data_IF_250978579445
#
_entry.id   IF_250978579445
#
_cell.length_a   1.000
_cell.length_b   1.000
_cell.length_c   1.000
_cell.angle_alpha   90.00
_cell.angle_beta   90.00
_cell.angle_gamma   90.00
#
_symmetry.space_group_name_H-M   'P 1'
#
loop_
_entity.id
_entity.type
_entity.pdbx_description
1 polymer ?
#
# COMPACT_ATOMS: atom_id res chain seq x y z
N UNK A 1 49.75 42.97 19.45
CA UNK A 1 50.54 41.84 19.58
C UNK A 1 49.54 41.40 20.28
N UNK A 2 49.54 40.11 20.82
CA UNK A 2 48.52 39.01 21.90
C UNK A 2 47.32 38.99 21.80
N UNK A 3 46.70 37.28 21.44
CA UNK A 3 45.45 36.97 20.79
C UNK A 3 44.67 36.52 22.60
N UNK A 4 43.15 36.41 21.93
CA UNK A 4 42.38 35.82 23.15
C UNK A 4 41.10 35.56 22.54
N UNK A 5 40.56 34.73 21.92
CA UNK A 5 39.30 33.39 22.15
C UNK A 5 38.54 33.67 22.69
N UNK A 6 37.09 33.63 21.99
CA UNK A 6 36.52 32.39 22.24
C UNK A 6 35.17 32.89 23.79
N UNK A 7 34.13 32.70 23.19
CA UNK A 7 33.39 31.95 23.01
C UNK A 7 31.94 31.38 22.14
N UNK A 8 31.48 30.41 21.72
CA UNK A 8 30.42 30.53 21.00
C UNK A 8 29.11 30.85 21.20
N UNK A 9 28.09 31.28 20.56
CA UNK A 9 27.01 30.91 19.97
C UNK A 9 26.56 29.77 19.90
N UNK A 10 25.99 29.17 20.43
CA UNK A 10 24.63 27.46 20.18
C UNK A 10 23.99 27.86 21.56
N UNK A 11 22.68 27.99 21.75
CA UNK A 11 21.73 27.33 20.35
C UNK A 11 20.76 26.57 20.63
N UNK A 12 19.67 27.68 20.98
CA UNK A 12 18.36 27.73 21.49
C UNK A 12 17.82 25.75 21.15
N UNK A 13 17.71 25.06 21.57
CA UNK A 13 16.83 24.13 21.19
C UNK A 13 15.47 24.07 21.63
N UNK A 14 14.85 24.37 20.45
CA UNK A 14 13.37 23.82 20.72
C UNK A 14 13.31 23.07 20.37
N UNK A 15 13.05 21.83 21.06
CA UNK A 15 12.25 20.65 20.62
C UNK A 15 11.28 21.11 19.84
N UNK A 16 11.27 20.74 18.27
CA UNK A 16 10.40 20.47 18.00
C UNK A 16 9.97 19.44 17.97
N UNK A 17 8.83 19.89 18.63
CA UNK A 17 7.55 18.53 19.22
C UNK A 17 7.21 17.49 17.98
N UNK A 18 7.58 16.61 18.34
CA UNK A 18 7.51 15.57 16.68
C UNK A 18 6.47 15.12 17.27
N UNK A 19 5.27 15.57 16.35
CA UNK A 19 3.93 15.38 16.17
C UNK A 19 4.08 13.62 15.82
N UNK A 20 3.44 12.68 16.79
CA UNK A 20 3.18 11.38 16.62
C UNK A 20 3.08 10.97 14.75
N UNK A 21 3.24 10.16 13.76
CA UNK A 21 2.64 10.11 13.05
C UNK A 21 1.43 9.72 12.80
N UNK A 22 0.85 11.07 12.03
CA UNK A 22 -0.43 10.87 11.50
C UNK A 22 -0.65 9.33 10.68
N UNK A 23 -1.93 8.93 10.74
CA UNK A 23 -2.87 8.74 11.13
C UNK A 23 -3.84 7.42 11.03
N UNK A 24 -4.54 6.68 11.55
CA UNK A 24 -5.44 5.54 10.47
C UNK A 24 -6.42 6.55 9.82
N UNK A 25 -5.95 6.31 8.79
CA UNK A 25 -6.96 6.90 8.08
C UNK A 25 -8.00 5.70 7.17
N UNK A 26 -9.39 5.94 7.45
CA UNK A 26 -10.34 5.24 6.85
C UNK A 26 -11.22 5.92 5.69
N UNK A 27 -11.59 5.07 5.01
CA UNK A 27 -12.55 5.94 3.69
C UNK A 27 -13.18 5.02 3.07
N UNK A 28 -14.75 5.19 3.58
CA UNK A 28 -15.45 4.26 2.47
C UNK A 28 -16.79 4.46 1.97
N UNK A 29 -17.23 4.05 0.89
CA UNK A 29 -17.95 4.69 -0.17
C UNK A 29 -19.26 3.46 -0.95
N UNK A 30 -20.28 4.07 -0.78
CA UNK A 30 -21.17 3.27 -1.70
C UNK A 30 -21.57 3.66 -2.53
N UNK A 31 -22.24 2.97 -3.76
CA UNK A 31 -22.43 3.62 -4.62
C UNK A 31 -23.46 2.76 -5.78
N UNK A 32 -24.31 2.60 -6.50
CA UNK A 32 -24.95 2.01 -7.24
C UNK A 32 -24.13 2.25 -8.91
N UNK A 33 -23.64 1.23 -9.67
CA UNK A 33 -23.15 1.47 -11.10
C UNK A 33 -23.82 0.77 -11.90
N UNK A 34 -23.56 1.23 -13.34
CA UNK A 34 -23.62 0.59 -14.21
C UNK A 34 -22.97 -0.51 -14.21
N UNK A 35 -22.81 -2.04 -14.74
CA UNK A 35 -21.24 -2.65 -15.30
C UNK A 35 -20.48 -1.96 -15.86
N UNK A 36 -20.50 -1.32 -17.03
CA UNK A 36 -19.41 -0.50 -17.91
C UNK A 36 -18.70 0.65 -16.89
N UNK A 37 -19.30 1.09 -15.56
CA UNK A 37 -19.08 2.02 -14.91
C UNK A 37 -18.00 1.57 -13.69
N UNK A 38 -18.08 0.29 -13.36
CA UNK A 38 -17.46 -0.38 -12.56
C UNK A 38 -16.39 -1.21 -13.15
N UNK A 39 -16.61 -1.69 -14.52
CA UNK A 39 -15.33 -1.84 -14.72
C UNK A 39 -14.64 -1.15 -15.30
N UNK A 40 -14.78 0.05 -15.78
CA UNK A 40 -14.16 1.56 -15.81
C UNK A 40 -12.80 1.62 -14.43
N UNK A 41 -13.71 1.35 -13.09
CA UNK A 41 -12.95 2.02 -12.10
C UNK A 41 -12.09 1.06 -11.77
N UNK A 42 -12.53 -0.34 -11.59
CA UNK A 42 -11.70 -1.04 -11.54
C UNK A 42 -10.56 -1.65 -12.84
N UNK A 43 -10.39 -1.13 -14.08
CA UNK A 43 -9.52 -0.95 -14.48
C UNK A 43 -8.31 0.45 -14.37
N UNK A 44 -9.36 1.59 -13.89
CA UNK A 44 -8.22 2.46 -13.54
C UNK A 44 -7.97 2.14 -12.01
N UNK A 45 -8.26 1.41 -10.95
CA UNK A 45 -7.44 0.67 -10.49
C UNK A 45 -6.22 -0.10 -10.85
N UNK A 46 -6.40 -0.82 -11.42
CA UNK A 46 -5.49 -2.15 -12.03
C UNK A 46 -4.11 -1.18 -12.63
N UNK A 47 -4.81 -0.22 -13.56
CA UNK A 47 -3.41 0.67 -14.53
C UNK A 47 -2.90 1.41 -13.20
N UNK A 48 -3.33 2.08 -12.57
CA UNK A 48 -2.62 2.40 -11.60
C UNK A 48 -1.37 1.80 -10.87
N UNK A 49 -2.05 0.44 -10.09
CA UNK A 49 -1.47 0.06 -9.38
C UNK A 49 0.16 -0.88 -10.50
N UNK A 50 -0.33 -0.62 -11.60
CA UNK A 50 0.93 -1.42 -12.42
C UNK A 50 2.03 -0.29 -12.74
N UNK A 51 1.66 0.71 -13.12
CA UNK A 51 2.65 1.85 -13.60
C UNK A 51 2.96 3.01 -12.61
N UNK A 52 2.64 2.96 -11.62
CA UNK A 52 2.44 4.11 -10.58
C UNK A 52 4.05 3.73 -9.79
N UNK A 53 4.73 3.25 -10.07
CA UNK A 53 5.62 2.88 -9.48
C UNK A 53 5.91 2.74 -7.56
N UNK A 54 4.57 1.80 -7.53
CA UNK A 54 4.08 1.50 -6.31
C UNK A 54 2.81 2.80 -5.66
N UNK A 55 2.70 4.18 -6.43
CA UNK A 55 1.63 5.25 -5.76
C UNK A 55 0.79 4.93 -6.75
N UNK A 56 -0.44 4.69 -6.25
CA UNK A 56 -1.93 4.78 -6.94
C UNK A 56 -2.86 5.90 -6.41
N UNK A 57 -3.03 6.52 -7.10
CA UNK A 57 -3.97 7.44 -7.13
C UNK A 57 -5.47 7.31 -7.78
N UNK A 58 -6.38 7.55 -6.76
CA UNK A 58 -7.83 7.28 -7.21
C UNK A 58 -8.54 7.98 -6.87
N UNK A 59 -9.75 8.43 -7.97
CA UNK A 59 -10.79 9.44 -7.63
C UNK A 59 -11.96 8.78 -6.55
N UNK A 60 -12.25 9.17 -5.76
CA UNK A 60 -13.19 9.04 -4.73
C UNK A 60 -14.07 10.05 -4.39
N UNK A 61 -15.34 10.22 -5.67
CA UNK A 61 -15.77 11.08 -6.21
C UNK A 61 -15.68 12.70 -6.60
N UNK A 62 -15.83 13.61 -5.31
CA UNK A 62 -14.88 14.81 -5.64
C UNK A 62 -13.57 14.54 -4.85
N UNK A 63 -13.13 13.94 -4.20
CA UNK A 63 -11.67 13.46 -3.07
C UNK A 63 -10.93 12.76 -4.27
N UNK A 64 -9.71 12.55 -3.95
CA UNK A 64 -8.82 11.70 -4.39
C UNK A 64 -7.96 10.81 -3.24
N UNK A 65 -7.87 9.37 -3.73
CA UNK A 65 -6.91 8.93 -2.42
C UNK A 65 -5.45 8.77 -3.16
N UNK A 66 -4.62 8.88 -2.32
CA UNK A 66 -3.40 8.36 -3.19
C UNK A 66 -2.77 7.61 -1.82
N UNK A 67 -1.78 6.37 -2.31
CA UNK A 67 -1.39 5.26 -1.68
C UNK A 67 -0.49 4.82 -2.08
N UNK A 68 0.62 4.28 -0.88
CA UNK A 68 1.51 3.19 -1.51
C UNK A 68 1.37 2.00 -1.63
N UNK A 69 1.24 1.54 -2.63
CA UNK A 69 1.43 -0.04 -2.62
C UNK A 69 2.60 -0.60 -3.01
N UNK A 70 3.01 -2.01 -2.26
CA UNK A 70 4.68 -2.37 -2.50
C UNK A 70 4.27 -3.21 -3.65
N UNK A 71 5.31 -4.17 -4.20
CA UNK A 71 5.52 -5.16 -4.63
C UNK A 71 4.58 -6.23 -4.36
N UNK A 72 4.65 -6.33 -3.42
CA UNK A 72 4.08 -8.26 -2.59
C UNK A 72 2.99 -7.40 -1.41
N UNK A 73 1.87 -7.98 -1.98
CA UNK A 73 0.49 -7.68 -1.34
C UNK A 73 -0.07 -8.84 -1.09
N UNK A 74 -0.88 -8.99 -0.46
CA UNK A 74 -1.81 -10.01 0.10
C UNK A 74 -3.48 -9.82 -0.35
N UNK A 75 -3.72 -10.72 -1.39
CA UNK A 75 -5.12 -10.33 -2.16
C UNK A 75 -6.02 -11.67 -1.47
N UNK A 76 -6.84 -11.17 -1.35
CA UNK A 76 -8.12 -12.64 -0.56
C UNK A 76 -9.27 -11.93 -2.13
N UNK A 77 -10.09 -12.93 -2.48
CA UNK A 77 -11.15 -12.74 -3.28
C UNK A 77 -12.20 -13.79 -2.84
N UNK A 78 -13.31 -13.34 -2.41
CA UNK A 78 -14.89 -13.48 -2.45
C UNK A 78 -15.85 -13.31 -3.35
N UNK A 79 -16.88 -14.55 -3.22
CA UNK A 79 -17.79 -14.22 -4.35
C UNK A 79 -19.28 -15.08 -3.07
N UNK A 80 -19.92 -14.05 -3.07
CA UNK A 80 -21.12 -14.77 -2.11
C UNK A 80 -22.26 -14.72 -2.89
N UNK A 81 -23.34 -15.49 -2.86
CA UNK A 81 -24.63 -15.59 -3.61
C UNK A 81 -25.67 -15.76 -2.77
N UNK A 82 -26.36 -15.02 -2.41
CA UNK A 82 -27.88 -15.21 -1.48
C UNK A 82 -28.97 -14.33 -1.54
N UNK A 83 -30.16 -15.18 -2.07
CA UNK A 83 -31.07 -14.91 -2.68
C UNK A 83 -31.02 -14.01 -4.51
N UNK A 84 -31.41 -13.15 -4.31
CA UNK A 84 -31.24 -12.85 -5.83
C UNK A 84 -29.81 -11.84 -6.11
N UNK A 85 -29.12 -11.43 -4.93
CA UNK A 85 -27.81 -10.93 -4.84
C UNK A 85 -26.42 -11.25 -4.89
N UNK A 86 -25.87 -11.00 -5.68
CA UNK A 86 -24.17 -11.74 -5.75
C UNK A 86 -23.20 -10.34 -5.35
N UNK A 87 -22.23 -11.12 -4.25
CA UNK A 87 -21.94 -9.95 -3.95
C UNK A 87 -20.26 -10.59 -4.26
N UNK A 88 -19.40 -9.76 -4.59
CA UNK A 88 -17.95 -9.92 -4.85
C UNK A 88 -16.97 -8.86 -4.40
N UNK A 89 -15.79 -9.43 -3.49
CA UNK A 89 -15.21 -8.81 -2.39
C UNK A 89 -13.97 -8.72 -2.93
N UNK A 90 -13.30 -8.00 -3.29
CA UNK A 90 -11.63 -7.87 -3.15
C UNK A 90 -10.81 -7.11 -2.22
N UNK A 91 -10.12 -7.96 -1.59
CA UNK A 91 -9.33 -7.00 0.09
C UNK A 91 -8.13 -7.59 -0.41
N UNK A 92 -7.47 -6.46 -0.47
CA UNK A 92 -5.51 -5.90 -0.54
C UNK A 92 -5.40 -5.23 0.75
N UNK A 93 -4.16 -6.04 1.37
CA UNK A 93 -3.48 -5.89 2.83
C UNK A 93 -2.45 -5.99 2.28
N UNK A 94 -1.20 -4.71 3.16
CA UNK A 94 0.08 -5.03 3.21
C UNK A 94 0.46 -4.04 3.70
N UNK A 95 1.85 -3.99 4.22
CA UNK A 95 2.57 -3.36 5.67
C UNK A 95 3.01 -2.01 5.02
N UNK A 96 2.91 -0.45 6.07
CA UNK A 96 3.06 0.40 5.65
C UNK A 96 4.40 1.22 6.71
N UNK A 97 4.80 -0.18 7.25
CA UNK A 97 6.11 -0.45 7.60
C UNK A 97 7.09 -0.67 7.03
N UNK A 98 8.41 0.65 7.41
CA UNK A 98 9.55 0.27 6.49
C UNK A 98 10.19 -0.85 6.97
N UNK A 99 10.23 -2.02 6.37
CA UNK A 99 10.80 -3.01 6.71
C UNK A 99 11.60 -3.41 5.57
N UNK A 100 12.92 -4.40 5.68
CA UNK A 100 13.76 -4.13 5.10
C UNK A 100 13.42 -5.39 3.94
N UNK A 101 14.11 -5.23 2.31
CA UNK A 101 13.71 -5.84 1.11
C UNK A 101 13.46 -7.75 1.52
N UNK A 102 12.51 -8.25 1.49
CA UNK A 102 12.29 -9.38 2.25
C UNK A 102 12.74 -10.53 0.65
N UNK A 103 13.88 -11.00 0.62
CA UNK A 103 14.41 -11.80 -0.43
C UNK A 103 12.94 -12.81 -0.89
N UNK A 104 12.47 -13.04 -1.97
CA UNK A 104 11.57 -13.72 -2.82
C UNK A 104 12.06 -15.32 -2.06
N UNK A 105 10.88 -15.86 -1.53
CA UNK A 105 10.91 -17.30 -0.90
C UNK A 105 11.37 -18.29 -2.37
N UNK A 106 12.84 -18.89 -1.95
CA UNK A 106 12.91 -19.71 -3.30
C UNK A 106 12.44 -21.10 -3.30
N UNK A 107 11.32 -21.37 -4.19
CA UNK A 107 10.51 -22.91 -4.25
C UNK A 107 11.08 -23.77 -3.90
N UNK A 108 10.51 -24.61 -2.90
CA UNK A 108 10.86 -26.04 -2.82
C UNK A 108 10.75 -26.86 -3.79
N UNK A 109 11.89 -26.99 -4.87
CA UNK A 109 11.69 -28.01 -5.83
C UNK A 109 11.40 -29.70 -5.15
N UNK A 110 10.26 -30.57 -5.49
CA UNK A 110 10.51 -31.62 -5.32
C UNK A 110 11.20 -32.51 -6.07
N UNK A 111 11.88 -32.68 -4.86
CA UNK A 111 13.13 -33.79 -6.06
C UNK A 111 11.61 -35.25 -6.65
N UNK A 112 12.02 -35.95 -7.87
CA UNK A 112 11.44 -36.74 -8.17
C UNK A 112 12.39 -38.19 -7.73
N UNK A 113 11.81 -38.78 -7.30
CA UNK A 113 12.28 -40.26 -7.28
C UNK A 113 12.91 -40.87 -8.59
N UNK A 114 14.07 -41.78 -9.16
CA UNK A 114 14.52 -42.38 -10.08
C UNK A 114 13.26 -43.83 -9.56
N UNK A 115 13.19 -43.72 -10.77
CA UNK A 115 12.23 -45.12 -10.96
C UNK A 115 13.59 -46.19 -11.73
N UNK A 116 13.31 -47.72 -10.78
CA UNK A 116 14.06 -48.47 -10.17
C UNK A 116 13.08 -49.63 -11.41
N UNK A 117 14.74 -50.20 -12.02
CA UNK A 117 14.71 -51.11 -13.75
C UNK A 117 13.98 -52.49 -13.05
#
# INVERSE_FOLDING_TARGET
MRRGAGTARLGGSSHRRTEPPVSDVEVKRTESLTRQEAARRLAALAEAMENGGGHVELALGVSKLKIHVPDEIRCEMEVEVDGDEVELEVELKWSTSPEPEHKPARGRAKRAAPAST
#
